data_IF_289255933074
#
_entry.id   IF_289255933074
#
_cell.length_a   1.000
_cell.length_b   1.000
_cell.length_c   1.000
_cell.angle_alpha   90.00
_cell.angle_beta   90.00
_cell.angle_gamma   90.00
#
_symmetry.space_group_name_H-M   'P 1'
#
loop_
_entity.id
_entity.type
_entity.pdbx_description
1 polymer ?
#
# COMPACT_ATOMS: atom_id res chain seq x y z
N UNK A 1 -10.29 19.46 34.95
CA UNK A 1 -9.37 20.53 35.54
C UNK A 1 -8.03 19.11 35.55
N UNK A 2 -7.16 19.49 34.57
CA UNK A 2 -5.77 18.36 34.59
C UNK A 2 -4.88 18.28 35.75
N UNK A 3 -4.56 17.10 35.79
CA UNK A 3 -2.90 17.62 35.57
C UNK A 3 -1.74 16.99 34.38
N UNK A 4 -1.67 17.47 33.21
CA UNK A 4 -0.44 16.67 32.78
C UNK A 4 0.74 17.06 33.24
N UNK A 5 1.51 16.63 33.50
CA UNK A 5 2.87 17.12 33.34
C UNK A 5 4.32 16.96 34.07
N UNK A 6 4.87 15.79 34.05
CA UNK A 6 6.32 15.08 34.09
C UNK A 6 6.53 14.17 33.78
N UNK A 7 7.23 14.39 32.21
CA UNK A 7 8.18 13.26 31.89
C UNK A 7 8.70 14.45 30.26
N UNK A 8 9.77 15.32 31.68
CA UNK A 8 10.70 16.38 30.66
C UNK A 8 11.85 16.66 31.25
N UNK A 9 12.61 16.10 32.50
CA UNK A 9 13.86 16.28 33.03
C UNK A 9 14.03 15.16 33.71
N UNK A 10 14.97 13.88 32.79
CA UNK A 10 16.28 13.15 33.20
C UNK A 10 17.18 12.94 31.92
N UNK A 11 17.64 13.87 31.28
CA UNK A 11 18.69 13.74 30.41
C UNK A 11 19.42 15.15 30.35
N UNK A 12 20.13 15.39 31.50
CA UNK A 12 20.96 15.69 32.55
C UNK A 12 21.92 15.04 32.86
N UNK A 13 23.64 15.00 32.95
CA UNK A 13 24.45 13.95 33.74
C UNK A 13 24.47 12.78 33.41
N UNK A 14 25.10 12.19 32.11
CA UNK A 14 26.22 11.56 32.81
C UNK A 14 27.34 11.23 31.21
N UNK A 15 28.10 12.12 31.56
CA UNK A 15 29.45 12.23 30.66
C UNK A 15 30.52 11.20 30.58
N UNK A 16 30.71 10.10 29.61
CA UNK A 16 31.32 9.24 29.37
C UNK A 16 32.25 10.41 28.61
N UNK A 17 33.67 10.38 28.68
CA UNK A 17 34.99 11.14 27.70
C UNK A 17 35.32 9.88 26.48
N UNK A 18 35.03 10.76 25.38
CA UNK A 18 35.86 9.93 24.34
C UNK A 18 34.74 8.93 23.22
N UNK A 19 33.61 9.26 22.70
CA UNK A 19 33.36 8.99 22.00
C UNK A 19 32.23 9.83 20.41
N UNK A 20 32.53 9.49 19.66
CA UNK A 20 32.06 10.75 18.81
C UNK A 20 30.69 11.12 18.52
N UNK A 21 30.25 12.13 18.34
CA UNK A 21 28.97 12.66 19.25
C UNK A 21 27.99 12.84 18.04
N UNK A 22 28.35 12.67 16.68
CA UNK A 22 27.49 12.42 15.51
C UNK A 22 26.36 11.18 15.46
N UNK A 23 26.84 10.41 15.69
CA UNK A 23 25.32 9.04 15.35
C UNK A 23 24.54 8.66 16.65
N UNK A 24 24.68 9.44 18.00
CA UNK A 24 23.82 9.32 19.03
C UNK A 24 22.45 10.47 18.63
N UNK A 25 22.69 11.50 18.28
CA UNK A 25 22.20 12.81 17.83
C UNK A 25 21.10 12.10 17.11
N UNK A 26 21.54 11.86 15.78
CA UNK A 26 20.74 11.25 14.51
C UNK A 26 19.48 10.63 14.86
N UNK A 27 19.65 9.57 15.65
CA UNK A 27 18.70 8.55 16.11
C UNK A 27 17.97 9.06 16.86
N UNK A 28 18.37 10.00 18.24
CA UNK A 28 17.32 10.64 18.94
C UNK A 28 16.11 11.65 18.16
N UNK A 29 16.79 11.98 17.41
CA UNK A 29 16.19 13.39 15.99
C UNK A 29 15.19 12.74 15.37
N UNK A 30 15.37 11.57 14.89
CA UNK A 30 14.60 10.86 14.40
C UNK A 30 13.67 10.35 14.75
N UNK A 31 13.56 9.72 15.66
CA UNK A 31 12.68 9.47 16.86
C UNK A 31 11.83 10.55 17.28
N UNK A 32 11.80 11.51 17.66
CA UNK A 32 11.39 13.04 17.82
C UNK A 32 11.06 13.36 16.82
N UNK A 33 11.43 13.32 15.21
CA UNK A 33 11.20 13.85 14.13
C UNK A 33 9.64 12.78 14.01
N UNK A 34 9.89 11.36 13.73
CA UNK A 34 8.43 10.88 13.45
C UNK A 34 7.45 10.76 14.19
N UNK A 35 7.41 11.11 15.52
CA UNK A 35 7.19 11.27 17.04
C UNK A 35 6.07 12.53 16.37
N UNK A 36 6.64 13.15 16.18
CA UNK A 36 5.89 14.92 15.50
C UNK A 36 5.33 14.98 14.65
N UNK A 37 5.63 14.34 13.51
CA UNK A 37 5.01 14.27 11.96
C UNK A 37 4.06 13.18 12.01
N UNK A 38 4.00 12.04 13.15
CA UNK A 38 2.68 11.29 13.85
C UNK A 38 1.96 11.61 14.45
N UNK A 39 1.78 12.75 14.98
CA UNK A 39 1.18 14.13 15.78
C UNK A 39 0.61 15.08 14.75
N UNK A 40 1.40 15.59 13.77
CA UNK A 40 0.93 16.32 12.67
C UNK A 40 -0.18 15.43 11.91
N UNK A 41 0.15 14.20 11.65
CA UNK A 41 -0.86 13.69 10.52
C UNK A 41 -2.07 13.12 11.19
N UNK A 42 -1.74 12.68 12.14
CA UNK A 42 -2.99 12.82 13.46
C UNK A 42 -3.59 13.97 13.62
N UNK A 43 -3.42 15.37 13.56
CA UNK A 43 -4.38 16.21 13.88
C UNK A 43 -4.61 16.75 12.68
N UNK A 44 -3.90 16.59 10.82
CA UNK A 44 -4.15 17.19 9.66
C UNK A 44 -5.43 15.99 9.42
N UNK A 45 -5.34 14.79 9.76
CA UNK A 45 -6.67 13.79 9.31
C UNK A 45 -7.86 14.19 10.16
N UNK A 46 -7.80 14.65 11.73
CA UNK A 46 -8.70 14.76 12.61
C UNK A 46 -9.45 16.21 12.11
N UNK A 47 -8.37 17.38 11.49
CA UNK A 47 -9.20 18.61 10.85
C UNK A 47 -9.94 18.46 9.55
N UNK A 48 -9.12 17.48 8.27
CA UNK A 48 -9.88 17.02 7.57
C UNK A 48 -11.23 16.57 7.60
N UNK A 49 -11.49 15.62 8.33
CA UNK A 49 -12.62 14.57 8.74
C UNK A 49 -13.72 15.83 9.43
N UNK A 50 -13.05 16.78 10.14
CA UNK A 50 -13.96 17.80 10.84
C UNK A 50 -14.81 18.58 9.71
N UNK A 51 -13.97 18.61 8.95
CA UNK A 51 -14.50 19.65 7.93
C UNK A 51 -15.15 19.31 6.60
N UNK A 52 -14.98 17.59 6.47
CA UNK A 52 -16.04 16.97 5.70
C UNK A 52 -16.74 16.85 6.56
N UNK A 53 -17.36 16.70 7.91
CA UNK A 53 -18.68 16.50 8.62
C UNK A 53 -19.33 17.81 8.55
N UNK A 54 -18.12 19.07 8.67
CA UNK A 54 -19.37 20.19 8.94
C UNK A 54 -19.93 20.68 7.42
N UNK A 55 -19.54 19.52 6.29
CA UNK A 55 -19.87 20.35 4.77
C UNK A 55 -21.32 19.33 4.40
N UNK A 56 -21.56 18.14 5.21
CA UNK A 56 -22.48 17.31 5.13
C UNK A 56 -23.83 17.76 5.90
N UNK A 57 -24.02 18.79 7.45
CA UNK A 57 -24.86 19.41 8.14
C UNK A 57 -25.22 20.22 7.44
N UNK A 58 -24.76 21.09 6.52
CA UNK A 58 -24.87 22.35 5.91
C UNK A 58 -26.43 21.80 4.28
N UNK A 59 -25.90 20.41 3.66
CA UNK A 59 -26.86 20.21 3.26
C UNK A 59 -28.00 19.60 3.45
N UNK A 60 -28.30 19.47 4.81
CA UNK A 60 -29.78 18.61 5.23
C UNK A 60 -30.75 19.72 5.67
N UNK A 61 -30.83 20.77 5.43
CA UNK A 61 -31.17 22.24 6.09
C UNK A 61 -32.14 22.81 4.67
N UNK A 62 -32.19 22.74 3.91
CA UNK A 62 -32.64 22.98 1.81
C UNK A 62 -33.36 22.33 1.26
N UNK A 63 -34.77 21.12 2.18
CA UNK A 63 -35.15 20.47 0.81
C UNK A 63 -36.28 20.35 1.76
N UNK A 64 -37.22 20.98 2.32
CA UNK A 64 -39.03 20.30 2.05
C UNK A 64 -39.62 20.89 1.05
N UNK A 65 -39.51 19.92 0.39
CA UNK A 65 -40.86 20.10 -0.67
C UNK A 65 -41.83 18.80 -0.21
N UNK A 66 -43.32 19.33 -0.57
CA UNK A 66 -44.29 19.15 -0.07
C UNK A 66 -44.97 17.75 -0.61
N UNK A 67 -45.35 16.60 0.16
CA UNK A 67 -45.58 15.02 -0.44
C UNK A 67 -47.21 15.25 -1.11
N UNK A 68 -46.95 14.24 -2.16
CA UNK A 68 -48.19 14.01 -2.94
C UNK A 68 -47.93 12.59 -2.83
N UNK A 69 -49.09 11.94 -2.62
CA UNK A 69 -49.69 10.79 -2.21
C UNK A 69 -49.85 9.81 -3.53
N UNK A 70 -48.80 8.49 -3.59
CA UNK A 70 -49.50 7.67 -4.70
C UNK A 70 -49.76 6.28 -4.02
N UNK A 71 -50.58 5.63 -4.14
CA UNK A 71 -51.41 4.37 -3.96
C UNK A 71 -50.66 2.96 -3.86
N UNK A 72 -50.55 2.08 -3.16
CA UNK A 72 -49.56 0.94 -3.16
C UNK A 72 -50.36 -0.32 -4.42
N UNK A 73 -49.22 -0.71 -4.97
CA UNK A 73 -49.67 -1.98 -5.36
C UNK A 73 -49.62 -3.37 -4.40
N UNK A 74 -50.80 -4.24 -4.84
CA UNK A 74 -50.76 -5.40 -3.78
C UNK A 74 -49.83 -6.32 -4.17
N UNK A 75 -49.23 -6.99 -3.05
CA UNK A 75 -48.99 -8.34 -3.11
C UNK A 75 -49.79 -9.71 -3.64
N UNK A 76 -49.27 -10.59 -4.49
CA UNK A 76 -49.72 -12.03 -4.45
C UNK A 76 -48.52 -12.92 -3.99
N UNK A 77 -49.29 -13.92 -3.40
CA UNK A 77 -48.97 -15.00 -2.07
C UNK A 77 -48.00 -16.14 -2.59
N UNK A 78 -47.38 -16.79 -2.17
CA UNK A 78 -47.47 -18.21 -2.25
C UNK A 78 -46.32 -19.16 -2.96
N UNK A 79 -44.92 -19.20 -2.24
CA UNK A 79 -44.25 -20.50 -2.26
C UNK A 79 -44.27 -21.57 -3.40
N UNK A 80 -43.25 -22.09 -3.91
CA UNK A 80 -43.21 -23.15 -4.54
C UNK A 80 -41.48 -23.26 -4.74
N UNK A 81 -40.65 -24.59 -4.76
CA UNK A 81 -39.81 -24.55 -4.20
C UNK A 81 -38.11 -25.09 -5.00
N UNK A 82 -37.24 -24.08 -3.92
CA UNK A 82 -36.07 -24.08 -5.15
C UNK A 82 -35.22 -25.32 -5.18
N UNK A 83 -35.04 -25.54 -6.33
CA UNK A 83 -33.87 -26.75 -6.45
C UNK A 83 -33.10 -25.86 -6.86
N UNK A 84 -31.55 -26.34 -6.39
CA UNK A 84 -29.76 -25.86 -6.25
C UNK A 84 -29.33 -26.12 -7.96
N UNK A 85 -28.72 -25.11 -8.85
CA UNK A 85 -28.21 -25.62 -9.90
C UNK A 85 -26.94 -26.72 -10.03
N UNK A 86 -27.55 -26.92 -10.70
CA UNK A 86 -26.54 -28.35 -11.50
C UNK A 86 -25.15 -27.57 -12.39
N UNK A 87 -24.07 -27.88 -12.23
CA UNK A 87 -22.60 -27.69 -13.09
C UNK A 87 -23.27 -28.25 -15.12
N UNK A 88 -22.67 -27.12 -15.34
CA UNK A 88 -22.19 -27.75 -16.73
C UNK A 88 -21.00 -28.49 -17.30
N UNK A 89 -21.11 -29.33 -17.93
CA UNK A 89 -20.33 -30.49 -18.17
C UNK A 89 -19.34 -29.90 -19.29
N UNK A 90 -18.08 -30.76 -19.64
CA UNK A 90 -17.10 -30.36 -20.55
C UNK A 90 -17.09 -30.34 -21.75
N UNK A 91 -17.52 -29.51 -22.54
CA UNK A 91 -17.60 -29.56 -24.19
C UNK A 91 -15.99 -29.93 -24.58
N UNK A 92 -15.87 -31.23 -25.33
CA UNK A 92 -14.78 -31.35 -26.04
C UNK A 92 -14.20 -30.68 -27.15
N UNK A 93 -12.91 -30.74 -27.50
CA UNK A 93 -12.52 -29.42 -28.45
C UNK A 93 -13.31 -30.03 -29.98
N UNK A 94 -14.10 -29.32 -31.00
CA UNK A 94 -14.18 -29.51 -32.21
C UNK A 94 -13.47 -28.46 -33.03
N UNK A 95 -12.66 -28.78 -33.87
CA UNK A 95 -11.90 -28.15 -34.71
C UNK A 95 -12.87 -26.92 -35.83
N UNK A 96 -11.90 -25.93 -35.77
CA UNK A 96 -12.33 -24.87 -36.74
C UNK A 96 -12.55 -25.09 -38.12
N UNK A 97 -13.05 -25.52 -39.01
CA UNK A 97 -13.61 -25.27 -40.60
C UNK A 97 -12.50 -23.60 -40.85
N UNK A 98 -11.78 -23.25 -41.94
CA UNK A 98 -11.14 -22.70 -42.30
C UNK A 98 -12.58 -21.66 -43.07
N UNK A 99 -12.18 -20.02 -42.99
CA UNK A 99 -12.92 -18.89 -43.34
C UNK A 99 -13.18 -19.06 -45.04
N UNK A 100 -14.74 -19.44 -45.80
CA UNK A 100 -14.26 -18.91 -47.15
C UNK A 100 -14.30 -17.36 -47.23
N UNK A 101 -13.37 -17.36 -48.59
CA UNK A 101 -13.38 -15.77 -48.52
C UNK A 101 -14.17 -15.67 -49.76
N UNK A 102 -15.02 -14.26 -49.65
CA UNK A 102 -16.05 -14.29 -50.71
C UNK A 102 -15.54 -12.63 -50.91
N UNK A 103 -15.36 -12.43 -52.25
CA UNK A 103 -15.02 -10.87 -52.42
C UNK A 103 -16.73 -10.21 -52.22
N UNK A 104 -16.72 -8.87 -51.78
CA UNK A 104 -17.62 -8.26 -51.62
C UNK A 104 -18.42 -7.78 -53.13
N UNK A 105 -19.88 -8.09 -53.25
CA UNK A 105 -20.79 -7.68 -54.09
C UNK A 105 -20.06 -6.15 -54.96
N UNK A 106 -20.61 -5.93 -56.27
CA UNK A 106 -20.64 -4.23 -56.36
C UNK A 106 -21.92 -3.62 -56.40
N UNK A 107 -21.89 -2.23 -55.79
CA UNK A 107 -23.32 -1.57 -55.94
C UNK A 107 -23.43 -1.06 -57.49
N UNK A 108 -24.61 -0.90 -58.29
CA UNK A 108 -25.13 -0.40 -59.21
C UNK A 108 -25.28 1.27 -58.72
N UNK A 109 -25.08 1.86 -59.89
CA UNK A 109 -25.04 3.05 -60.36
C UNK A 109 -26.40 3.56 -60.86
N UNK A 110 -27.52 3.73 -59.84
CA UNK A 110 -28.50 4.82 -60.34
C UNK A 110 -28.63 5.69 -59.97
N UNK A 111 -27.60 6.81 -60.34
CA UNK A 111 -29.13 8.15 -59.66
C UNK A 111 -28.30 9.03 -61.24
N UNK A 112 -28.87 9.31 -62.32
CA UNK A 112 -29.16 9.28 -63.49
C UNK A 112 -28.90 11.13 -63.47
N UNK A 113 -27.58 11.64 -63.43
CA UNK A 113 -27.05 12.85 -63.36
C UNK A 113 -25.83 12.79 -64.68
N UNK A 114 -26.23 13.13 -66.01
CA UNK A 114 -25.30 14.00 -67.25
C UNK A 114 -24.34 15.05 -66.48
N UNK A 115 -23.03 14.45 -66.88
CA UNK A 115 -21.65 15.85 -66.63
C UNK A 115 -21.98 16.72 -67.20
N UNK A 116 -21.72 18.13 -66.78
CA UNK A 116 -22.10 19.42 -67.12
C UNK A 116 -21.02 19.48 -68.25
N UNK A 117 -21.20 19.72 -69.86
CA UNK A 117 -20.82 20.00 -70.46
C UNK A 117 -20.47 21.63 -70.18
N UNK A 118 -19.11 21.91 -70.92
CA UNK A 118 -18.52 23.24 -70.99
C UNK A 118 -19.33 24.20 -71.38
N UNK A 119 -19.62 24.97 -70.66
CA UNK A 119 -20.32 26.43 -71.32
C UNK A 119 -19.92 27.34 -70.19
N UNK A 120 -18.78 27.95 -70.16
CA UNK A 120 -18.47 29.26 -69.55
C UNK A 120 -18.76 30.53 -70.08
N UNK A 121 -20.14 31.44 -69.81
CA UNK A 121 -20.11 33.06 -70.20
C UNK A 121 -19.12 33.27 -70.25
N UNK A 122 -18.20 34.07 -71.38
CA UNK A 122 -17.23 35.11 -70.97
C UNK A 122 -16.98 36.21 -69.94
N UNK A 123 -16.21 36.11 -68.60
CA UNK A 123 -15.95 37.26 -67.67
C UNK A 123 -15.84 38.86 -68.09
N UNK A 124 -17.08 39.38 -67.65
CA UNK A 124 -17.44 40.62 -67.71
C UNK A 124 -16.36 41.44 -66.65
N UNK A 125 -15.61 41.67 -67.34
CA UNK A 125 -14.82 42.50 -66.40
C UNK A 125 -15.08 43.90 -65.90
N UNK A 126 -14.59 44.18 -64.53
CA UNK A 126 -14.45 45.44 -64.01
C UNK A 126 -15.87 46.05 -62.48
N UNK A 127 -15.81 45.09 -61.49
CA UNK A 127 -16.15 46.12 -60.81
C UNK A 127 -15.41 45.70 -59.48
N UNK A 128 -14.99 47.10 -58.96
CA UNK A 128 -13.81 47.52 -57.98
C UNK A 128 -14.41 46.98 -56.74
N UNK A 129 -14.67 45.99 -55.66
CA UNK A 129 -14.58 45.56 -54.41
C UNK A 129 -14.80 46.96 -53.52
N UNK A 130 -16.41 47.48 -53.39
CA UNK A 130 -16.54 48.30 -52.33
C UNK A 130 -16.06 47.82 -51.13
N UNK A 131 -15.43 48.58 -50.63
CA UNK A 131 -15.07 48.65 -48.76
C UNK A 131 -15.98 48.18 -48.61
N UNK A 132 -16.18 46.99 -48.07
CA UNK A 132 -16.49 46.16 -47.26
C UNK A 132 -16.64 47.24 -45.82
N UNK A 133 -17.69 47.51 -44.63
CA UNK A 133 -17.13 48.55 -43.73
C UNK A 133 -16.59 47.14 -42.62
N UNK A 134 -15.39 47.40 -42.04
CA UNK A 134 -14.89 46.85 -41.09
C UNK A 134 -15.53 45.70 -40.63
N UNK A 135 -15.72 45.16 -40.59
CA UNK A 135 -16.75 43.98 -39.63
C UNK A 135 -15.62 44.20 -38.45
N UNK A 136 -16.35 44.61 -37.21
CA UNK A 136 -15.34 44.23 -36.37
C UNK A 136 -14.94 43.15 -36.17
N UNK A 137 -13.85 43.17 -35.66
CA UNK A 137 -12.94 42.02 -35.95
C UNK A 137 -13.96 41.71 -33.89
N UNK A 138 -14.65 40.38 -33.68
CA UNK A 138 -15.25 40.27 -32.61
C UNK A 138 -14.05 39.54 -31.67
N UNK A 139 -13.13 40.68 -31.13
CA UNK A 139 -12.16 39.95 -30.44
C UNK A 139 -12.51 39.32 -29.14
N UNK A 140 -12.42 37.81 -29.52
CA UNK A 140 -12.95 36.78 -29.18
C UNK A 140 -12.13 37.27 -27.43
N UNK A 141 -12.65 38.10 -26.95
CA UNK A 141 -12.14 38.27 -25.14
C UNK A 141 -12.74 36.17 -24.76
N UNK A 142 -11.74 35.86 -24.71
CA UNK A 142 -11.68 34.72 -23.61
C UNK A 142 -11.26 35.07 -22.20
N UNK A 143 -12.70 35.56 -21.47
CA UNK A 143 -12.07 36.13 -20.09
C UNK A 143 -11.99 35.06 -19.53
N UNK A 144 -11.26 33.51 -19.49
CA UNK A 144 -11.55 32.49 -18.85
C UNK A 144 -9.48 32.16 -18.54
N UNK A 145 -9.03 33.04 -17.75
CA UNK A 145 -7.76 32.27 -17.56
C UNK A 145 -7.50 31.01 -17.12
N UNK A 146 -6.99 30.43 -18.21
CA UNK A 146 -6.95 28.86 -18.43
C UNK A 146 -5.80 28.66 -17.43
N UNK A 147 -5.36 29.01 -16.36
CA UNK A 147 -4.56 28.68 -15.55
C UNK A 147 -5.13 27.24 -14.73
N UNK A 148 -4.44 26.58 -14.32
CA UNK A 148 -4.95 25.25 -13.40
C UNK A 148 -6.08 25.96 -11.96
N UNK A 149 -5.45 27.18 -11.17
CA UNK A 149 -6.12 28.19 -10.49
C UNK A 149 -7.77 28.33 -10.77
N UNK A 150 -7.57 29.08 -12.04
CA UNK A 150 -9.07 29.90 -12.37
C UNK A 150 -10.18 28.38 -13.19
N UNK A 151 -9.25 27.32 -13.63
CA UNK A 151 -10.30 26.13 -13.75
C UNK A 151 -10.59 25.28 -12.35
N UNK A 152 -9.76 25.79 -11.07
CA UNK A 152 -10.35 24.81 -9.98
C UNK A 152 -11.43 25.57 -9.68
N UNK A 153 -11.16 27.02 -9.32
CA UNK A 153 -12.35 27.68 -8.97
C UNK A 153 -13.51 27.98 -9.84
N UNK A 154 -13.41 27.59 -11.31
CA UNK A 154 -14.60 27.74 -11.67
C UNK A 154 -15.55 26.26 -11.74
N UNK A 155 -14.84 25.19 -11.49
CA UNK A 155 -15.29 23.71 -11.04
C UNK A 155 -16.29 23.40 -10.29
N UNK A 156 -17.18 22.83 -10.50
CA UNK A 156 -18.45 22.10 -9.84
C UNK A 156 -17.92 21.59 -8.08
N UNK A 157 -18.61 22.21 -7.63
CA UNK A 157 -18.47 21.43 -5.58
C UNK A 157 -18.16 19.72 -5.61
N UNK A 158 -18.80 19.05 -6.92
CA UNK A 158 -18.43 17.81 -6.60
C UNK A 158 -17.27 17.28 -7.10
N UNK A 159 -16.59 18.10 -8.37
CA UNK A 159 -15.59 18.18 -8.95
C UNK A 159 -14.29 18.48 -7.72
N UNK A 160 -14.46 19.75 -7.55
CA UNK A 160 -13.59 20.60 -6.35
C UNK A 160 -13.54 19.56 -5.05
N UNK A 161 -14.52 18.78 -4.71
CA UNK A 161 -14.36 17.62 -4.10
C UNK A 161 -13.46 16.24 -4.18
N UNK A 162 -13.69 16.00 -5.23
CA UNK A 162 -12.55 14.98 -5.83
C UNK A 162 -10.93 15.59 -6.14
N UNK A 163 -10.82 16.55 -6.75
CA UNK A 163 -9.84 17.26 -6.72
C UNK A 163 -9.09 17.56 -5.23
N UNK A 164 -9.40 17.74 -4.32
CA UNK A 164 -9.13 18.21 -3.07
C UNK A 164 -8.87 16.52 -1.69
N UNK A 165 -9.58 15.60 -2.26
CA UNK A 165 -9.78 14.31 -1.92
C UNK A 165 -8.75 13.66 -2.47
N UNK A 166 -8.01 13.76 -3.91
CA UNK A 166 -6.82 13.24 -4.69
C UNK A 166 -5.55 14.10 -4.02
N UNK A 167 -5.83 15.28 -3.88
CA UNK A 167 -4.54 16.18 -3.35
C UNK A 167 -4.14 15.55 -2.03
N UNK A 168 -5.19 15.28 -1.09
CA UNK A 168 -4.72 14.96 0.03
C UNK A 168 -4.61 13.19 0.18
N UNK A 169 -5.13 12.86 -0.77
CA UNK A 169 -4.35 11.32 -0.88
C UNK A 169 -2.85 11.02 -0.94
N UNK A 170 -2.74 11.90 -2.06
CA UNK A 170 -1.25 12.18 -2.70
C UNK A 170 -0.29 12.68 -1.37
N UNK A 171 -0.59 14.02 -0.39
CA UNK A 171 -0.03 14.04 0.67
C UNK A 171 0.02 12.86 1.90
N UNK A 172 -0.84 12.50 1.94
CA UNK A 172 -0.78 10.96 2.96
C UNK A 172 0.21 10.05 2.17
N UNK A 173 0.23 9.55 1.05
CA UNK A 173 1.32 8.70 -0.13
C UNK A 173 2.42 9.12 0.56
N UNK A 174 2.95 10.68 0.47
CA UNK A 174 4.20 10.52 0.89
C UNK A 174 4.63 10.82 2.30
N UNK A 175 3.48 11.08 2.93
CA UNK A 175 3.92 11.06 4.57
C UNK A 175 3.90 9.65 4.90
N UNK A 176 3.57 8.83 4.30
CA UNK A 176 3.65 7.29 4.81
C UNK A 176 4.83 6.78 4.45
N UNK A 177 5.03 7.09 2.90
CA UNK A 177 6.36 6.62 2.20
C UNK A 177 7.68 7.49 3.48
N UNK A 178 7.48 8.90 3.67
CA UNK A 178 8.80 9.04 4.76
C UNK A 178 8.79 8.17 5.76
N UNK A 179 7.84 7.89 6.42
CA UNK A 179 7.71 7.39 7.93
C UNK A 179 7.99 6.01 7.95
N UNK A 180 7.68 5.27 6.43
CA UNK A 180 7.80 3.78 6.57
C UNK A 180 9.32 3.17 6.43
N UNK A 181 9.85 4.23 5.34
CA UNK A 181 11.15 4.22 4.86
C UNK A 181 12.30 4.20 6.31
N UNK A 182 11.86 5.32 7.02
CA UNK A 182 12.78 5.12 8.07
C UNK A 182 12.41 4.00 9.10
N UNK A 183 10.91 3.70 9.58
CA UNK A 183 10.89 2.60 10.28
C UNK A 183 11.49 1.23 9.46
N UNK A 184 11.55 0.82 8.29
CA UNK A 184 11.49 -0.41 7.87
C UNK A 184 13.24 -0.31 7.72
N UNK A 185 13.83 1.14 7.11
CA UNK A 185 15.66 0.72 7.27
C UNK A 185 16.24 1.13 8.86
N UNK A 186 15.45 0.98 9.35
CA UNK A 186 16.13 1.06 10.70
C UNK A 186 15.61 -0.36 11.57
N UNK A 187 14.89 -1.00 11.22
CA UNK A 187 14.59 -2.16 11.41
C UNK A 187 15.76 -3.18 10.91
N UNK A 188 15.32 -3.02 9.26
CA UNK A 188 16.84 -4.06 8.80
C UNK A 188 18.07 -3.61 8.78
N UNK A 189 18.31 -2.52 9.50
CA UNK A 189 19.46 -2.44 9.89
C UNK A 189 19.86 -2.78 11.16
N UNK A 190 19.20 -2.66 11.98
CA UNK A 190 19.22 -3.36 13.58
C UNK A 190 18.78 -4.99 13.28
N UNK A 191 18.55 -5.34 12.69
CA UNK A 191 18.45 -7.08 12.21
C UNK A 191 19.37 -7.44 11.77
N UNK A 192 20.20 -7.32 10.54
CA UNK A 192 21.42 -7.46 9.96
C UNK A 192 22.57 -7.54 11.08
N UNK A 193 22.19 -6.23 11.74
CA UNK A 193 23.76 -5.98 12.76
C UNK A 193 23.89 -7.14 13.98
N UNK A 194 22.53 -7.43 14.39
CA UNK A 194 22.39 -8.55 14.91
C UNK A 194 22.55 -9.42 14.25
N UNK A 195 22.05 -10.34 13.52
CA UNK A 195 22.46 -11.16 12.79
C UNK A 195 23.83 -11.81 12.54
N UNK A 196 24.46 -10.85 12.39
CA UNK A 196 26.32 -10.99 11.89
C UNK A 196 26.62 -10.91 13.20
N UNK A 197 26.15 -10.55 14.88
CA UNK A 197 26.58 -10.66 16.20
C UNK A 197 26.26 -12.44 16.28
N UNK A 198 25.05 -13.03 16.02
CA UNK A 198 24.68 -13.89 16.43
C UNK A 198 25.33 -15.03 15.25
N UNK A 199 25.76 -15.25 14.03
CA UNK A 199 26.61 -15.71 13.20
C UNK A 199 27.98 -15.77 14.32
N UNK A 200 28.57 -14.83 14.65
CA UNK A 200 30.17 -14.69 15.24
C UNK A 200 29.93 -15.49 16.52
N UNK A 201 28.65 -15.88 17.16
CA UNK A 201 29.05 -16.20 18.69
C UNK A 201 29.53 -17.65 18.73
N UNK A 202 29.97 -18.29 19.42
CA UNK A 202 30.09 -19.64 19.36
C UNK A 202 28.69 -20.77 20.22
N UNK A 203 27.90 -20.10 20.99
CA UNK A 203 26.60 -20.67 21.81
C UNK A 203 25.76 -19.46 22.27
N UNK A 204 24.54 -20.31 22.32
CA UNK A 204 23.36 -19.38 22.37
C UNK A 204 23.60 -18.41 23.41
N UNK A 205 23.67 -18.15 24.37
CA UNK A 205 24.36 -17.60 25.57
C UNK A 205 24.84 -16.27 25.54
N UNK A 206 26.23 -16.32 24.29
CA UNK A 206 26.66 -15.42 24.09
C UNK A 206 26.56 -14.65 23.02
N UNK A 207 25.46 -15.54 21.88
CA UNK A 207 25.09 -14.69 21.06
C UNK A 207 23.71 -13.92 21.28
N UNK A 208 23.08 -14.32 22.68
CA UNK A 208 22.53 -12.96 23.49
C UNK A 208 22.97 -12.22 24.13
N UNK A 209 24.46 -11.97 24.70
CA UNK A 209 25.03 -10.86 25.34
C UNK A 209 25.48 -10.25 23.78
N UNK A 210 26.04 -10.67 23.28
CA UNK A 210 26.81 -9.62 22.11
C UNK A 210 25.49 -8.70 21.25
N UNK A 211 23.97 -9.44 21.33
CA UNK A 211 23.17 -8.97 20.74
C UNK A 211 22.45 -7.79 21.56
N UNK A 212 22.59 -7.96 22.97
CA UNK A 212 22.17 -6.88 23.66
C UNK A 212 22.76 -5.70 23.50
N UNK A 213 22.06 -4.35 24.06
CA UNK A 213 21.97 -3.27 24.12
C UNK A 213 23.26 -3.13 25.10
N UNK A 214 23.73 -1.88 25.28
CA UNK A 214 24.34 -1.34 26.51
C UNK A 214 24.20 -1.68 27.65
N UNK A 215 22.75 -1.35 27.75
CA UNK A 215 21.50 -1.46 29.46
C UNK A 215 21.74 -3.39 29.17
N UNK A 216 21.91 -3.95 28.49
CA UNK A 216 21.64 -5.48 28.76
C UNK A 216 20.46 -5.92 28.21
N UNK A 217 19.44 -4.93 27.31
CA UNK A 217 18.16 -4.95 26.83
C UNK A 217 18.44 -6.24 25.50
N UNK A 218 17.96 -6.86 25.26
CA UNK A 218 17.53 -7.14 23.97
C UNK A 218 16.41 -6.38 23.22
N UNK A 219 16.78 -5.80 21.85
CA UNK A 219 15.93 -4.78 21.07
C UNK A 219 15.23 -5.21 20.13
N UNK A 220 13.99 -5.34 19.52
CA UNK A 220 13.62 -4.99 18.35
C UNK A 220 13.61 -6.96 18.41
N UNK A 221 13.17 -7.21 16.58
CA UNK A 221 12.76 -8.61 16.82
C UNK A 221 13.37 -9.66 16.52
N UNK A 222 14.60 -9.48 16.53
CA UNK A 222 15.63 -10.71 16.99
C UNK A 222 15.98 -10.40 18.23
N UNK A 223 16.16 -9.61 18.88
CA UNK A 223 16.36 -9.44 20.31
C UNK A 223 15.37 -10.63 20.70
N UNK A 224 13.69 -10.33 20.57
CA UNK A 224 12.29 -11.19 20.85
C UNK A 224 12.64 -12.50 20.26
N UNK A 225 13.64 -12.90 19.13
CA UNK A 225 13.42 -14.40 18.75
C UNK A 225 14.93 -15.00 19.68
N UNK A 226 15.63 -14.15 20.44
CA UNK A 226 16.97 -14.58 21.02
C UNK A 226 16.48 -14.33 22.73
N UNK A 227 15.49 -13.52 23.15
CA UNK A 227 14.57 -13.73 24.64
C UNK A 227 13.65 -15.08 24.20
N UNK A 228 13.11 -15.24 23.69
CA UNK A 228 11.92 -16.39 23.65
C UNK A 228 12.89 -17.65 22.90
N UNK A 229 13.70 -17.79 22.44
CA UNK A 229 14.36 -19.15 22.60
C UNK A 229 15.27 -19.03 23.97
N UNK A 230 15.91 -18.31 24.71
CA UNK A 230 16.31 -18.63 25.87
C UNK A 230 15.49 -18.96 26.68
N UNK A 231 14.44 -18.24 26.86
CA UNK A 231 12.95 -18.81 28.07
C UNK A 231 12.56 -19.98 27.73
N UNK A 232 12.48 -20.61 26.69
CA UNK A 232 11.89 -21.26 26.32
C UNK A 232 12.56 -22.93 26.46
N UNK A 233 13.86 -22.65 26.55
CA UNK A 233 15.03 -23.44 26.70
C UNK A 233 15.04 -23.67 27.69
N UNK A 234 14.73 -22.51 28.84
CA UNK A 234 14.94 -22.85 30.14
C UNK A 234 13.58 -23.19 30.69
N UNK A 235 12.41 -22.97 29.99
CA UNK A 235 11.06 -23.69 30.68
C UNK A 235 11.04 -25.01 30.05
N UNK A 236 11.54 -25.59 28.96
CA UNK A 236 11.33 -27.08 28.54
C UNK A 236 12.52 -27.75 28.63
N UNK A 237 13.37 -27.22 29.95
CA UNK A 237 14.66 -28.11 30.75
C UNK A 237 14.79 -29.90 31.24
N UNK A 238 13.40 -29.70 31.55
CA UNK A 238 12.85 -30.96 31.86
C UNK A 238 12.43 -31.81 30.57
N UNK A 239 12.43 -31.68 29.77
CA UNK A 239 11.59 -32.40 28.47
C UNK A 239 13.50 -32.83 27.56
N UNK A 240 12.76 -33.71 26.67
CA UNK A 240 13.96 -34.35 25.69
C UNK A 240 14.49 -32.93 24.59
N UNK A 241 15.67 -33.60 23.74
CA UNK A 241 16.37 -32.16 23.03
C UNK A 241 15.31 -31.63 22.48
N UNK A 242 14.61 -32.89 21.48
CA UNK A 242 14.00 -32.76 20.11
C UNK A 242 12.50 -31.52 20.17
N UNK A 243 12.22 -32.01 22.16
CA UNK A 243 11.06 -31.20 22.20
C UNK A 243 11.43 -29.97 22.33
N UNK A 244 12.37 -29.88 22.86
CA UNK A 244 12.99 -28.18 22.98
C UNK A 244 13.23 -27.23 21.90
N UNK A 245 13.34 -28.21 20.95
CA UNK A 245 14.14 -27.71 19.33
C UNK A 245 12.97 -27.33 18.55
N UNK A 246 11.88 -28.44 18.63
CA UNK A 246 10.48 -28.02 18.20
C UNK A 246 9.75 -27.22 18.66
N UNK A 247 9.83 -26.48 19.99
CA UNK A 247 8.55 -25.91 20.49
C UNK A 247 9.57 -24.39 20.41
N UNK A 248 11.21 -24.04 20.71
CA UNK A 248 11.51 -23.07 20.07
C UNK A 248 11.32 -22.64 18.71
N UNK A 249 11.25 -23.51 17.60
CA UNK A 249 11.16 -23.14 16.40
C UNK A 249 9.41 -22.73 16.27
N UNK A 250 8.93 -23.63 17.00
CA UNK A 250 7.32 -23.35 16.74
C UNK A 250 6.86 -21.45 17.24
N UNK A 251 8.42 -21.15 18.16
CA UNK A 251 8.13 -20.06 18.61
C UNK A 251 8.47 -18.57 18.66
N UNK A 252 9.83 -19.12 17.52
CA UNK A 252 10.02 -18.57 16.50
C UNK A 252 9.54 -17.90 15.29
N UNK A 253 9.05 -19.02 14.62
CA UNK A 253 8.18 -18.81 13.59
C UNK A 253 6.53 -17.70 13.74
N UNK A 254 6.60 -18.02 15.10
CA UNK A 254 5.26 -17.07 15.45
C UNK A 254 5.29 -15.50 15.30
N UNK A 255 6.59 -15.42 16.13
CA UNK A 255 7.24 -13.74 16.21
C UNK A 255 7.70 -13.12 14.79
N UNK A 256 8.61 -14.37 14.29
CA UNK A 256 8.42 -13.95 12.95
C UNK A 256 7.14 -13.40 11.81
N UNK A 257 6.27 -13.94 12.23
CA UNK A 257 5.01 -13.70 11.44
C UNK A 257 4.42 -12.69 12.14
N UNK A 258 4.78 -12.44 13.79
CA UNK A 258 4.03 -10.91 14.11
C UNK A 258 4.92 -10.03 13.42
N UNK A 259 6.25 -10.07 13.38
CA UNK A 259 6.91 -8.94 13.15
C UNK A 259 6.98 -8.51 11.30
N UNK A 260 6.53 -9.71 10.62
CA UNK A 260 6.14 -9.17 9.19
C UNK A 260 4.87 -8.52 8.79
N UNK A 261 4.07 -8.83 9.70
CA UNK A 261 2.56 -8.29 9.98
C UNK A 261 2.44 -6.88 10.42
N UNK A 262 3.53 -6.96 11.74
CA UNK A 262 3.83 -5.48 12.29
C UNK A 262 4.40 -4.42 11.24
N UNK A 263 5.16 -4.79 10.66
CA UNK A 263 5.91 -4.06 9.12
C UNK A 263 5.08 -3.65 8.29
N UNK A 264 4.28 -4.71 7.87
CA UNK A 264 3.13 -4.15 6.88
C UNK A 264 1.92 -3.37 6.99
N UNK A 265 2.06 -3.70 8.56
CA UNK A 265 0.46 -2.17 9.05
C UNK A 265 0.99 -0.56 8.24
N UNK A 266 -0.46 -0.44 7.83
CA UNK A 266 -0.57 0.59 7.08
C UNK A 266 0.11 1.23 5.30
N UNK A 267 0.98 -0.25 5.25
CA UNK A 267 1.27 0.07 3.37
C UNK A 267 0.14 -0.58 2.83
N UNK A 268 -0.87 -1.23 3.20
CA UNK A 268 -2.24 -1.28 2.72
C UNK A 268 -3.30 0.01 2.13
N UNK A 269 -3.02 1.21 3.00
CA UNK A 269 -3.65 2.19 2.47
C UNK A 269 -3.01 2.77 1.14
N UNK A 270 -1.95 2.64 0.81
CA UNK A 270 -1.05 3.23 -0.79
C UNK A 270 -1.81 2.20 -1.57
N UNK A 271 -1.81 0.48 -1.04
CA UNK A 271 -2.42 -0.01 -2.28
C UNK A 271 -3.92 -0.03 -2.54
N UNK A 272 -4.76 0.32 -1.73
CA UNK A 272 -5.90 1.03 -1.86
C UNK A 272 -5.92 2.46 -2.94
N UNK A 273 -5.41 3.42 -1.97
CA UNK A 273 -4.83 4.91 -2.90
C UNK A 273 -4.54 4.39 -4.63
N UNK A 274 -3.57 3.61 -4.25
CA UNK A 274 -3.32 3.36 -5.36
C UNK A 274 -4.14 3.09 -6.67
N UNK A 275 -4.63 1.72 -6.37
CA UNK A 275 -6.22 1.10 -6.80
C UNK A 275 -7.50 1.86 -7.02
N UNK A 276 -7.62 2.97 -6.25
CA UNK A 276 -9.44 4.04 -6.54
C UNK A 276 -8.68 4.88 -6.86
N UNK A 277 -7.81 5.44 -6.84
CA UNK A 277 -7.87 6.85 -6.93
C UNK A 277 -7.50 7.32 -8.69
N UNK A 278 -7.43 6.26 -9.28
CA UNK A 278 -7.92 6.60 -10.94
C UNK A 278 -9.27 6.52 -11.11
N UNK A 279 -9.97 5.66 -10.86
CA UNK A 279 -11.53 5.63 -10.24
C UNK A 279 -12.20 6.66 -9.84
N UNK A 280 -11.62 7.40 -8.35
CA UNK A 280 -12.42 8.34 -8.25
C UNK A 280 -11.47 10.18 -9.31
N UNK A 281 -10.52 9.90 -9.82
CA UNK A 281 -10.38 10.55 -11.20
C UNK A 281 -11.42 10.82 -12.31
N UNK A 282 -11.48 9.51 -12.17
CA UNK A 282 -12.22 8.95 -14.00
C UNK A 282 -14.00 10.29 -13.23
N UNK A 283 -14.66 9.39 -11.70
CA UNK A 283 -15.63 9.70 -11.47
C UNK A 283 -16.01 10.99 -12.11
N UNK A 284 -14.77 12.06 -11.48
CA UNK A 284 -14.95 13.13 -11.37
C UNK A 284 -14.95 13.98 -12.82
N UNK A 285 -14.28 13.26 -14.00
CA UNK A 285 -14.78 13.68 -15.81
C UNK A 285 -15.90 13.03 -15.83
N UNK A 286 -16.74 12.02 -15.96
CA UNK A 286 -17.79 11.58 -15.67
C UNK A 286 -19.26 12.81 -15.34
N UNK A 287 -18.73 13.26 -14.37
CA UNK A 287 -19.29 13.98 -13.53
C UNK A 287 -19.37 16.25 -14.09
N UNK A 288 -18.11 16.21 -14.50
CA UNK A 288 -18.03 17.71 -15.34
C UNK A 288 -18.65 17.70 -16.59
N UNK A 289 -18.14 16.35 -17.26
CA UNK A 289 -18.88 16.24 -18.72
C UNK A 289 -20.42 16.31 -18.74
N UNK A 290 -20.84 15.57 -17.38
CA UNK A 290 -22.39 15.53 -17.29
C UNK A 290 -22.89 16.74 -16.98
N UNK A 291 -22.57 17.63 -16.29
CA UNK A 291 -22.80 18.88 -15.74
C UNK A 291 -22.49 20.00 -16.80
N UNK A 292 -21.47 19.60 -18.53
CA UNK A 292 -21.02 20.63 -19.48
C UNK A 292 -22.65 20.05 -20.12
N UNK A 293 -23.09 18.92 -20.59
CA UNK A 293 -24.34 18.80 -21.15
C UNK A 293 -25.42 19.45 -20.61
N UNK A 294 -25.58 19.57 -19.41
CA UNK A 294 -27.18 19.77 -18.97
C UNK A 294 -26.83 21.71 -18.75
N UNK A 295 -25.48 22.23 -18.98
CA UNK A 295 -25.27 23.39 -19.58
C UNK A 295 -25.49 23.97 -20.78
N UNK A 296 -25.34 22.78 -21.95
CA UNK A 296 -25.74 23.30 -23.52
C UNK A 296 -27.55 23.28 -23.67
N UNK A 297 -28.21 22.17 -22.94
CA UNK A 297 -29.42 22.00 -22.72
C UNK A 297 -30.23 23.27 -22.30
N UNK A 298 -29.64 23.95 -21.11
CA UNK A 298 -30.33 25.29 -20.33
C UNK A 298 -29.62 26.13 -21.56
N UNK A 299 -28.97 26.40 -22.05
CA UNK A 299 -28.68 27.66 -22.62
C UNK A 299 -29.46 27.59 -24.11
N UNK A 300 -29.41 26.45 -24.48
CA UNK A 300 -30.11 26.43 -25.64
C UNK A 300 -28.98 26.75 -26.98
N UNK A 301 -28.03 26.86 -26.89
CA UNK A 301 -27.19 27.05 -27.86
C UNK A 301 -26.11 25.85 -28.11
N UNK A 302 -25.58 25.80 -28.98
CA UNK A 302 -24.36 24.35 -29.69
C UNK A 302 -22.96 25.25 -29.34
N UNK A 303 -22.80 26.45 -29.11
CA UNK A 303 -21.71 27.04 -29.01
C UNK A 303 -20.87 26.46 -28.26
N UNK A 304 -19.54 25.66 -28.65
CA UNK A 304 -18.45 25.16 -27.77
C UNK A 304 -17.90 26.07 -26.90
N UNK A 305 -17.55 27.11 -26.85
CA UNK A 305 -17.09 27.96 -26.22
C UNK A 305 -18.05 27.90 -24.36
N UNK A 306 -19.12 27.36 -24.53
CA UNK A 306 -19.52 27.52 -23.38
C UNK A 306 -19.49 25.81 -22.48
N UNK A 307 -19.10 25.40 -23.25
CA UNK A 307 -18.51 23.71 -22.50
C UNK A 307 -16.95 23.32 -22.31
N UNK A 308 -16.09 24.14 -23.32
CA UNK A 308 -15.01 24.00 -23.38
C UNK A 308 -13.90 23.47 -21.98
N UNK A 309 -14.62 25.03 -20.58
CA UNK A 309 -14.22 24.81 -19.52
C UNK A 309 -14.09 23.77 -18.70
N UNK A 310 -16.03 23.38 -18.74
CA UNK A 310 -16.12 22.08 -17.65
C UNK A 310 -15.71 20.96 -17.98
N UNK A 311 -15.32 20.70 -19.66
CA UNK A 311 -14.70 19.85 -19.83
C UNK A 311 -13.07 19.68 -19.41
N UNK A 312 -12.51 20.95 -19.74
CA UNK A 312 -11.01 20.98 -19.46
C UNK A 312 -10.99 20.58 -17.89
N UNK A 313 -11.70 21.49 -16.62
CA UNK A 313 -11.83 20.33 -15.66
C UNK A 313 -11.92 19.16 -15.05
N UNK A 314 -13.17 18.79 -15.90
CA UNK A 314 -13.14 17.36 -15.91
C UNK A 314 -11.97 16.41 -16.28
N UNK A 315 -11.31 16.66 -17.62
CA UNK A 315 -10.24 16.18 -17.62
C UNK A 315 -9.11 16.20 -16.59
N UNK A 316 -8.68 17.38 -16.13
CA UNK A 316 -7.58 18.03 -14.95
C UNK A 316 -8.16 17.22 -13.68
N UNK A 317 -9.42 16.55 -13.15
CA UNK A 317 -9.42 15.64 -12.32
C UNK A 317 -9.35 14.33 -12.15
N UNK A 318 -9.21 13.46 -13.69
CA UNK A 318 -8.11 12.37 -13.93
C UNK A 318 -6.88 12.62 -14.49
N UNK A 319 -6.12 13.43 -14.53
CA UNK A 319 -5.03 13.77 -14.45
C UNK A 319 -4.60 13.49 -12.96
N UNK A 320 -5.04 14.35 -12.08
CA UNK A 320 -4.43 14.52 -10.94
C UNK A 320 -4.99 13.06 -9.98
N UNK A 321 -6.33 12.16 -10.23
CA UNK A 321 -6.16 11.15 -10.35
C UNK A 321 -5.24 9.96 -10.22
N UNK A 322 -4.43 10.10 -11.72
CA UNK A 322 -3.74 9.76 -12.03
C UNK A 322 -1.89 9.97 -11.25
N UNK A 323 -1.77 11.02 -11.44
CA UNK A 323 -0.42 11.91 -10.31
C UNK A 323 -0.21 11.05 -8.95
N UNK A 324 -1.67 10.84 -8.39
CA UNK A 324 -2.07 10.38 -6.70
C UNK A 324 -1.40 8.59 -6.71
N UNK A 325 -1.95 8.12 -7.78
CA UNK A 325 -2.22 6.57 -8.06
C UNK A 325 -0.66 6.13 -8.34
N UNK A 326 -0.02 6.60 -9.13
CA UNK A 326 1.41 5.94 -9.56
C UNK A 326 2.51 6.16 -8.69
N UNK A 327 2.44 7.15 -7.72
CA UNK A 327 3.62 6.75 -6.84
C UNK A 327 3.03 6.04 -5.71
N UNK A 328 2.27 6.11 -5.44
CA UNK A 328 0.85 5.21 -3.80
C UNK A 328 1.43 3.59 -4.64
N UNK A 329 1.30 2.96 -5.91
CA UNK A 329 1.49 1.85 -6.07
C UNK A 329 2.91 1.19 -6.35
N UNK A 330 3.90 2.38 -6.87
CA UNK A 330 5.50 1.98 -6.71
C UNK A 330 5.82 1.95 -5.76
N UNK A 331 5.27 2.99 -4.44
CA UNK A 331 5.94 2.90 -3.21
C UNK A 331 5.35 1.30 -2.42
N UNK A 332 4.40 1.41 -2.67
CA UNK A 332 3.48 -0.04 -2.10
C UNK A 332 4.67 -1.32 -2.77
N UNK A 333 4.65 -1.70 -3.58
CA UNK A 333 5.31 -1.94 -4.33
C UNK A 333 6.80 -2.64 -3.82
N UNK A 334 7.33 -1.57 -3.26
CA UNK A 334 8.88 -1.15 -3.30
C UNK A 334 9.03 -1.82 -1.70
N UNK A 335 7.73 -1.37 -0.60
CA UNK A 335 8.00 -1.94 0.49
C UNK A 335 7.10 -3.42 0.78
N UNK A 336 6.51 -3.67 -0.33
CA UNK A 336 6.21 -5.20 -0.26
C UNK A 336 7.16 -5.96 -0.56
N UNK A 337 7.98 -5.53 -1.19
CA UNK A 337 9.38 -6.12 -1.93
C UNK A 337 10.42 -6.18 -0.56
N UNK A 338 10.60 -5.09 0.47
CA UNK A 338 11.54 -4.47 1.27
C UNK A 338 10.94 -5.45 2.62
N UNK A 339 9.77 -5.73 2.77
CA UNK A 339 8.90 -6.43 3.81
C UNK A 339 9.70 -7.77 3.63
N UNK A 340 9.41 -8.31 2.42
CA UNK A 340 9.74 -9.61 2.36
C UNK A 340 11.36 -9.52 2.72
N UNK A 341 12.51 -9.17 2.40
CA UNK A 341 13.73 -8.87 2.91
C UNK A 341 14.00 -9.23 3.92
N UNK A 342 13.01 -8.36 4.57
CA UNK A 342 13.26 -8.03 6.30
C UNK A 342 12.98 -9.50 6.78
N UNK A 343 11.66 -9.71 6.21
CA UNK A 343 11.16 -11.25 6.68
C UNK A 343 12.29 -12.48 6.59
N UNK A 344 12.85 -12.34 5.18
CA UNK A 344 14.30 -13.44 5.20
C UNK A 344 15.14 -13.06 5.86
N UNK A 345 15.78 -11.86 6.32
CA UNK A 345 16.74 -12.01 7.55
C UNK A 345 16.10 -12.02 8.68
N UNK A 346 15.21 -12.35 9.19
CA UNK A 346 14.55 -12.69 10.51
C UNK A 346 14.59 -14.39 10.27
N UNK A 347 13.93 -14.66 9.30
CA UNK A 347 14.09 -16.39 9.49
C UNK A 347 15.90 -16.68 9.49
N UNK A 348 16.60 -16.06 8.73
CA UNK A 348 17.54 -16.43 8.68
C UNK A 348 18.32 -16.32 9.93
N UNK A 349 18.27 -15.20 10.86
CA UNK A 349 18.72 -15.36 12.39
C UNK A 349 17.91 -16.19 13.29
N UNK A 350 16.65 -16.72 13.07
CA UNK A 350 15.78 -18.07 13.33
C UNK A 350 16.36 -19.25 13.30
N UNK A 351 17.16 -19.65 11.48
CA UNK A 351 17.58 -20.51 11.77
C UNK A 351 18.98 -20.48 12.78
N UNK A 352 19.62 -19.43 12.72
CA UNK A 352 21.43 -19.25 13.13
C UNK A 352 21.15 -19.51 14.30
N UNK A 353 19.91 -19.07 15.36
CA UNK A 353 19.87 -19.33 16.55
C UNK A 353 19.33 -20.93 17.09
N UNK A 354 18.48 -21.60 16.23
CA UNK A 354 18.12 -23.38 16.47
C UNK A 354 19.34 -23.78 15.88
N UNK A 355 20.36 -23.40 14.97
CA UNK A 355 21.87 -24.09 14.76
C UNK A 355 22.44 -23.59 15.95
N UNK A 356 22.22 -22.84 16.92
CA UNK A 356 23.19 -22.79 18.01
C UNK A 356 22.60 -23.70 19.16
N UNK A 357 21.01 -23.36 19.41
CA UNK A 357 20.57 -24.14 19.76
C UNK A 357 20.79 -26.00 19.99
N UNK A 358 20.91 -26.56 19.08
CA UNK A 358 21.12 -27.76 18.47
C UNK A 358 22.38 -27.98 19.32
N UNK A 359 23.23 -27.05 18.70
CA UNK A 359 25.05 -27.46 19.22
C UNK A 359 24.98 -27.01 20.69
N UNK A 360 23.91 -26.78 21.41
CA UNK A 360 24.14 -26.52 22.96
C UNK A 360 23.60 -27.47 23.57
N UNK A 361 22.32 -28.19 23.18
CA UNK A 361 21.78 -29.04 23.32
C UNK A 361 22.63 -30.40 23.76
N UNK A 362 23.08 -30.69 22.49
CA UNK A 362 23.99 -31.95 21.94
C UNK A 362 25.33 -32.07 23.14
N UNK A 363 25.99 -30.99 23.31
CA UNK A 363 27.14 -30.68 24.23
C UNK A 363 26.56 -30.96 25.30
N UNK A 364 25.45 -30.47 26.18
CA UNK A 364 25.08 -30.55 27.37
C UNK A 364 24.57 -32.06 27.26
N UNK A 365 24.15 -32.62 26.53
CA UNK A 365 23.91 -34.45 26.59
C UNK A 365 24.94 -35.43 26.68
N UNK A 366 26.11 -35.13 25.62
CA UNK A 366 27.41 -35.88 25.86
C UNK A 366 28.13 -35.28 27.74
N UNK A 367 28.00 -34.00 27.81
CA UNK A 367 28.20 -34.07 29.24
C UNK A 367 27.75 -34.29 30.34
N UNK A 368 26.45 -34.91 30.21
CA UNK A 368 25.27 -35.59 31.29
C UNK A 368 25.72 -36.97 31.18
N UNK A 369 25.95 -37.58 29.88
CA UNK A 369 26.47 -38.96 29.28
C UNK A 369 27.69 -39.60 30.44
N UNK A 370 27.48 -40.55 31.05
CA UNK A 370 28.84 -41.04 31.70
C UNK A 370 29.54 -41.79 30.54
N UNK A 371 31.16 -41.47 30.96
CA UNK A 371 31.99 -42.06 29.58
C UNK A 371 32.17 -43.60 29.51
N UNK A 372 32.13 -43.97 28.19
CA UNK A 372 32.04 -45.45 28.18
C UNK A 372 33.28 -46.12 28.71
N UNK A 373 34.28 -45.86 28.90
CA UNK A 373 35.78 -45.68 29.11
C UNK A 373 35.93 -46.33 30.74
N UNK A 374 35.04 -46.02 31.87
CA UNK A 374 35.05 -46.30 32.96
C UNK A 374 33.84 -47.70 32.89
N UNK A 375 33.22 -48.19 32.41
CA UNK A 375 33.02 -49.58 32.44
C UNK A 375 33.61 -50.72 31.93
N UNK A 376 33.96 -50.21 30.95
CA UNK A 376 35.08 -51.16 30.22
C UNK A 376 36.11 -51.66 31.08
N UNK A 377 36.70 -50.30 31.83
CA UNK A 377 38.32 -50.72 32.51
C UNK A 377 37.22 -51.60 33.96
N UNK A 378 36.21 -51.72 34.68
CA UNK A 378 35.64 -52.57 35.37
C UNK A 378 35.61 -53.65 35.08
N UNK A 379 35.06 -54.03 33.53
CA UNK A 379 35.01 -55.48 33.66
C UNK A 379 36.26 -56.39 32.81
N UNK A 380 37.35 -55.58 32.49
CA UNK A 380 38.14 -55.91 32.20
C UNK A 380 39.42 -56.63 33.65
N UNK A 381 38.64 -56.42 34.68
CA UNK A 381 39.71 -56.09 35.78
C UNK A 381 39.19 -57.30 36.54
N UNK A 382 38.07 -58.02 36.32
CA UNK A 382 37.30 -59.27 37.13
C UNK A 382 37.73 -60.53 35.98
N UNK A 383 38.68 -60.79 34.86
CA UNK A 383 38.53 -61.46 34.35
C UNK A 383 39.92 -61.84 34.38
N UNK A 384 40.78 -61.95 35.31
CA UNK A 384 41.68 -62.16 35.79
C UNK A 384 42.26 -64.23 35.52
N UNK A 385 42.89 -64.81 35.11
CA UNK A 385 42.73 -66.23 35.02
C UNK A 385 42.78 -66.86 36.03
N UNK A 386 42.01 -67.93 36.95
CA UNK A 386 42.59 -68.93 37.11
C UNK A 386 43.71 -69.67 37.09
N UNK A 387 44.88 -69.79 37.41
CA UNK A 387 45.87 -70.85 37.51
C UNK A 387 45.83 -72.05 37.95
N UNK A 388 45.39 -73.27 37.08
CA UNK A 388 45.71 -74.56 38.00
C UNK A 388 46.95 -75.14 38.84
N UNK A 389 46.92 -75.12 39.95
CA UNK A 389 48.02 -75.72 40.60
C UNK A 389 47.63 -77.55 40.35
N UNK A 390 49.23 -78.08 40.37
CA UNK A 390 49.34 -79.56 39.95
C UNK A 390 48.46 -80.18 39.95
#
# INVERSE_FOLDING_TARGET
>A
MAPRAKALVVCEESKPKGFRPAKAGQACLQRRLGLVMMRAFRLVAVAACLSACSGLAAQAQGQTAPAQTQPAPALPNAAAPVQPPAAPPPTAAQAQPAAPTNPLPAIPSQLGINPPSTAHPPLTTTEAPAAQPPVPTATAILPHDLSPWGMFMAADIVVKAVMLGLAFASLVTWTIWLAKAMELAAAKASAGRALRRIEAADNLGEAAGAAASKNGKLRGAVGELLSAALTETRRSSDLGEDGIKERVAIALSRIEARAGRSMARGTGLLATIGSTAPFVGLFGTVWGIMNSFIGISQAKTTNLAVVAPGIAEALLATAIGLVAAIPAVIIYNVFARAITGYRATLSDASGEILRHLSRDLERRQRAIAPAPRAAAASAAASAAPLVPAE
#
